data_IF_406841232675
#
_entry.id   IF_406841232675
#
_cell.length_a   1.000
_cell.length_b   1.000
_cell.length_c   1.000
_cell.angle_alpha   90.00
_cell.angle_beta   90.00
_cell.angle_gamma   90.00
#
_symmetry.space_group_name_H-M   'P 1'
#
loop_
_entity.id
_entity.type
_entity.pdbx_description
1 polymer ?
#
# COMPACT_ATOMS: atom_id res chain seq x y z
N UNK A 1 -11.79 -0.34 25.04
CA UNK A 1 -12.08 0.99 25.25
C UNK A 1 -10.89 2.02 25.07
N UNK A 2 -10.17 1.85 25.23
CA UNK A 2 -9.19 3.33 24.81
C UNK A 2 -8.60 3.22 23.54
N UNK A 3 -8.73 1.81 22.54
CA UNK A 3 -8.17 1.51 21.68
C UNK A 3 -9.39 1.60 20.57
N UNK A 4 -10.89 1.62 20.78
CA UNK A 4 -11.86 2.13 20.03
C UNK A 4 -11.78 3.06 19.69
N UNK A 5 -11.90 4.33 20.85
CA UNK A 5 -11.44 5.68 21.20
C UNK A 5 -10.86 6.11 19.83
N UNK A 6 -9.08 5.75 19.64
CA UNK A 6 -8.61 5.91 18.84
C UNK A 6 -8.74 5.37 17.40
N UNK A 7 -9.63 4.78 17.33
CA UNK A 7 -9.84 4.13 16.05
C UNK A 7 -10.79 5.04 15.44
N UNK A 8 -12.22 5.77 16.19
CA UNK A 8 -12.98 7.10 15.89
C UNK A 8 -12.30 8.15 15.45
N UNK A 9 -11.46 8.55 16.08
CA UNK A 9 -10.58 9.88 16.02
C UNK A 9 -9.59 10.12 15.06
N UNK A 10 -9.29 8.87 14.47
CA UNK A 10 -8.12 8.90 13.43
C UNK A 10 -8.51 9.56 12.09
N UNK A 11 -9.68 9.73 11.95
CA UNK A 11 -10.35 10.77 10.47
C UNK A 11 -9.72 12.23 10.51
N UNK A 12 -9.52 12.40 11.99
CA UNK A 12 -8.95 13.95 12.16
C UNK A 12 -7.44 14.15 12.07
N UNK A 13 -6.75 13.28 12.71
CA UNK A 13 -5.56 13.25 12.63
C UNK A 13 -4.82 12.63 11.63
N UNK A 14 -5.54 12.65 10.53
CA UNK A 14 -4.88 12.50 9.00
C UNK A 14 -5.22 13.64 7.99
N UNK A 15 -5.59 14.45 8.54
CA UNK A 15 -5.65 16.03 7.90
C UNK A 15 -4.23 16.64 7.69
N UNK A 16 -3.65 16.57 8.86
CA UNK A 16 -2.03 17.23 9.13
C UNK A 16 -1.28 16.50 8.28
N UNK A 17 -0.20 16.44 7.32
CA UNK A 17 0.55 15.91 6.77
C UNK A 17 2.10 15.35 7.48
N UNK A 18 2.32 16.40 8.73
CA UNK A 18 3.43 15.70 9.53
C UNK A 18 2.49 14.56 10.54
N UNK A 19 1.59 15.07 10.81
CA UNK A 19 1.16 13.78 12.11
C UNK A 19 0.81 12.83 11.59
N UNK A 20 -0.11 12.79 10.09
CA UNK A 20 -0.28 11.64 9.24
C UNK A 20 0.70 10.65 9.42
N UNK A 21 2.13 10.92 8.85
CA UNK A 21 3.31 10.19 8.39
C UNK A 21 3.75 9.61 9.82
N UNK A 22 3.57 10.21 10.52
CA UNK A 22 4.19 9.98 11.76
C UNK A 22 2.81 8.48 13.00
N UNK A 23 2.02 8.41 12.38
CA UNK A 23 0.89 7.76 13.15
C UNK A 23 1.08 6.39 12.57
N UNK A 24 1.21 6.57 10.87
CA UNK A 24 1.01 5.73 9.80
C UNK A 24 3.00 4.88 10.26
N UNK A 25 4.04 5.11 11.08
CA UNK A 25 4.86 4.88 11.20
C UNK A 25 4.46 4.17 12.68
N UNK A 26 4.35 4.23 13.54
CA UNK A 26 3.87 4.08 14.88
C UNK A 26 2.28 2.80 14.81
N UNK A 27 1.92 2.89 13.74
CA UNK A 27 1.05 1.49 13.30
C UNK A 27 2.00 0.58 12.70
N UNK A 28 2.92 0.97 11.54
CA UNK A 28 3.30 -0.09 10.99
C UNK A 28 4.75 -0.62 12.26
N UNK A 29 5.40 -0.05 13.38
CA UNK A 29 5.78 -0.55 14.12
C UNK A 29 5.53 -1.35 15.22
N UNK A 30 3.74 -1.25 15.64
CA UNK A 30 3.24 -2.07 16.32
C UNK A 30 2.87 -3.78 15.34
N UNK A 31 3.03 -3.51 14.08
CA UNK A 31 2.74 -4.57 13.08
C UNK A 31 4.08 -5.41 13.47
N UNK A 32 5.27 -4.82 13.54
CA UNK A 32 6.52 -4.97 13.76
C UNK A 32 7.01 -4.84 12.29
N UNK A 33 7.48 -3.65 12.09
CA UNK A 33 7.70 -2.91 11.01
C UNK A 33 7.69 -4.17 9.66
N UNK A 34 6.62 -4.60 9.05
CA UNK A 34 6.45 -5.24 7.64
C UNK A 34 7.05 -4.71 6.51
N UNK A 35 7.32 -3.23 6.53
CA UNK A 35 7.40 -2.74 5.40
C UNK A 35 9.02 -2.70 5.29
N UNK A 36 9.54 -3.15 6.27
CA UNK A 36 11.60 -3.57 5.94
C UNK A 36 11.39 -4.94 5.47
N UNK A 37 10.63 -5.77 5.48
CA UNK A 37 10.80 -7.19 4.74
C UNK A 37 11.09 -6.70 3.09
N UNK A 38 10.70 -5.92 2.44
CA UNK A 38 10.38 -5.86 0.98
C UNK A 38 11.34 -4.50 0.43
N UNK A 39 11.87 -5.04 -0.60
CA UNK A 39 11.97 -4.28 -1.74
C UNK A 39 11.33 -3.37 -2.54
N UNK A 40 11.18 -1.63 -2.21
CA UNK A 40 10.00 -0.99 -2.71
C UNK A 40 10.52 -0.37 -4.03
N UNK A 41 9.48 -0.05 -4.86
CA UNK A 41 10.02 0.49 -6.01
C UNK A 41 9.06 1.62 -5.84
N UNK A 42 8.82 3.10 -5.84
CA UNK A 42 7.84 3.64 -5.02
C UNK A 42 8.01 4.88 -6.65
N UNK A 43 6.57 4.83 -7.42
CA UNK A 43 6.12 4.98 -8.45
C UNK A 43 5.32 6.78 -8.37
N UNK A 44 5.54 7.52 -8.25
CA UNK A 44 5.33 8.97 -8.27
C UNK A 44 4.83 9.84 -9.53
N UNK A 45 4.17 10.64 -9.57
CA UNK A 45 4.02 11.56 -10.79
C UNK A 45 2.29 11.94 -10.72
N UNK A 46 2.23 13.26 -12.14
CA UNK A 46 0.32 13.64 -12.24
C UNK A 46 0.29 12.35 -12.94
N UNK A 47 0.48 11.86 -13.99
CA UNK A 47 0.28 10.27 -14.87
C UNK A 47 0.68 9.06 -15.12
N UNK A 48 0.33 8.23 -15.37
CA UNK A 48 0.73 6.86 -15.73
C UNK A 48 1.89 6.37 -14.82
N UNK A 49 1.56 6.72 -13.62
CA UNK A 49 2.04 5.53 -12.29
C UNK A 49 1.85 4.30 -12.43
N UNK A 50 -0.01 4.01 -12.55
CA UNK A 50 -0.29 2.76 -12.80
C UNK A 50 0.46 1.93 -13.62
N UNK A 51 0.34 2.63 -15.43
CA UNK A 51 0.91 1.92 -16.68
C UNK A 51 2.28 1.50 -16.11
N UNK A 52 3.11 2.27 -15.36
CA UNK A 52 4.30 2.07 -15.47
C UNK A 52 4.64 1.05 -14.21
N UNK A 53 4.00 1.06 -13.21
CA UNK A 53 4.18 0.12 -12.22
C UNK A 53 3.81 -1.41 -12.79
N UNK A 54 2.67 -1.13 -13.31
CA UNK A 54 2.25 -2.39 -13.86
C UNK A 54 3.35 -3.14 -15.03
N UNK A 55 4.05 -2.20 -15.44
CA UNK A 55 5.34 -2.74 -16.77
C UNK A 55 6.15 -3.16 -15.94
N UNK A 56 6.42 -2.27 -14.87
CA UNK A 56 7.57 -2.64 -14.06
C UNK A 56 7.51 -4.18 -13.48
N UNK A 57 6.23 -4.44 -13.05
CA UNK A 57 6.19 -5.66 -12.13
C UNK A 57 6.11 -6.43 -13.21
N UNK A 58 5.65 -6.46 -14.56
CA UNK A 58 5.90 -7.47 -15.42
C UNK A 58 6.74 -8.03 -15.86
N UNK A 59 7.76 -7.10 -16.04
CA UNK A 59 9.42 -7.23 -16.63
C UNK A 59 10.30 -8.37 -15.22
N UNK A 60 9.50 -7.36 -13.60
CA UNK A 60 10.24 -8.35 -12.73
C UNK A 60 9.91 -9.43 -12.68
N UNK A 61 8.34 -9.83 -12.78
CA UNK A 61 7.81 -10.99 -12.57
C UNK A 61 8.87 -11.61 -13.82
N UNK A 62 8.43 -11.67 -14.52
CA UNK A 62 8.99 -12.39 -16.59
C UNK A 62 10.74 -12.69 -16.13
N UNK A 63 11.28 -11.88 -15.13
CA UNK A 63 12.55 -12.00 -14.76
C UNK A 63 13.18 -12.84 -13.48
N UNK A 64 12.08 -13.57 -12.62
CA UNK A 64 11.85 -14.76 -12.50
C UNK A 64 11.74 -13.92 -10.55
N UNK A 65 11.14 -13.05 -10.53
CA UNK A 65 10.75 -12.48 -9.54
C UNK A 65 9.62 -13.03 -8.69
N UNK A 66 9.52 -12.67 -7.18
CA UNK A 66 8.13 -12.56 -6.70
C UNK A 66 7.26 -11.48 -6.23
N UNK A 67 6.68 -10.84 -6.93
CA UNK A 67 6.20 -9.45 -7.22
C UNK A 67 4.95 -8.99 -6.72
N UNK A 68 4.49 -8.18 -5.76
CA UNK A 68 3.46 -7.13 -5.21
C UNK A 68 3.60 -6.02 -5.80
N UNK A 69 1.81 -5.94 -6.42
CA UNK A 69 2.05 -3.87 -7.12
C UNK A 69 0.51 -3.39 -6.03
N UNK A 70 1.11 -2.68 -5.96
CA UNK A 70 -0.22 -1.63 -5.38
C UNK A 70 -0.45 -0.55 -5.90
N UNK A 71 -1.68 -0.49 -6.13
CA UNK A 71 -2.09 0.54 -7.05
C UNK A 71 -3.57 1.55 -6.96
N UNK A 72 -3.75 2.66 -6.97
CA UNK A 72 -5.10 3.42 -6.50
C UNK A 72 -5.43 4.41 -7.66
N UNK A 73 -6.44 4.61 -7.65
CA UNK A 73 -7.81 4.19 -7.49
C UNK A 73 -8.18 2.45 -8.03
N UNK A 74 -8.97 2.19 -7.28
CA UNK A 74 -9.88 0.92 -7.53
C UNK A 74 -10.75 1.26 -8.47
N UNK A 75 -11.46 0.29 -9.35
CA UNK A 75 -12.34 0.72 -10.20
C UNK A 75 -13.69 -0.09 -9.56
N UNK A 76 -13.50 -1.57 -9.27
CA UNK A 76 -15.01 -2.34 -8.68
C UNK A 76 -14.41 -2.72 -7.52
N UNK A 77 -13.30 -3.40 -6.72
CA UNK A 77 -13.42 -3.89 -5.63
C UNK A 77 -11.93 -3.24 -4.95
N UNK A 78 -12.15 -3.49 -4.20
CA UNK A 78 -10.36 -2.88 -2.74
C UNK A 78 -9.69 -3.85 -3.32
N UNK A 79 -9.77 -5.54 -3.73
CA UNK A 79 -8.86 -6.15 -3.78
C UNK A 79 -8.16 -6.03 -5.43
N UNK A 80 -8.11 -5.42 -5.95
CA UNK A 80 -7.75 -4.79 -7.40
C UNK A 80 -6.65 -3.60 -7.15
N UNK A 81 -6.66 -3.01 -6.20
CA UNK A 81 -5.59 -2.34 -4.93
C UNK A 81 -4.36 -2.83 -4.77
N UNK A 82 -4.26 -4.21 -4.90
CA UNK A 82 -3.49 -4.82 -4.39
C UNK A 82 -2.98 -6.56 -4.93
N UNK A 83 -2.09 -6.71 -5.57
CA UNK A 83 -1.87 -7.38 -6.51
C UNK A 83 -0.48 -8.72 -5.57
N UNK A 84 -0.42 -10.08 -5.69
CA UNK A 84 1.09 -10.63 -6.02
C UNK A 84 1.16 -11.45 -7.30
N UNK A 85 2.18 -10.95 -8.08
CA UNK A 85 2.10 -11.94 -9.25
C UNK A 85 0.79 -12.01 -9.78
N UNK A 86 0.47 -11.07 -10.25
CA UNK A 86 -0.76 -10.29 -10.95
C UNK A 86 -2.11 -11.17 -10.65
N UNK A 87 -2.04 -11.49 -9.31
CA UNK A 87 -3.15 -12.26 -8.71
C UNK A 87 -3.92 -11.43 -7.88
N UNK A 88 -5.14 -11.06 -7.87
CA UNK A 88 -5.52 -10.15 -6.80
C UNK A 88 -5.82 -11.16 -5.69
N UNK A 89 -5.80 -10.17 -4.42
CA UNK A 89 -5.74 -10.86 -2.77
C UNK A 89 -7.08 -11.48 -3.32
N UNK A 90 -7.29 -12.24 -2.34
CA UNK A 90 -8.23 -12.96 -1.91
C UNK A 90 -9.55 -11.97 -0.77
N UNK A 91 -10.50 -12.20 -1.33
CA UNK A 91 -11.59 -11.09 0.19
C UNK A 91 -11.62 -11.57 1.19
N UNK A 92 -11.41 -10.81 2.58
CA UNK A 92 -11.40 -10.73 3.52
C UNK A 92 -13.03 -11.47 4.20
#
# INVERSE_FOLDING_TARGET
>A
MQDEEMVTQLPGMLYGEDERVTLLRQILKAMGQPDHAFSIIHVCGTNGKGSTSAMIAAILQASGYSVGLFTSPHIMAVEESIQINRQLISKA
#
